data_IF_420331483109
#
_entry.id   IF_420331483109
#
_cell.length_a   1.000
_cell.length_b   1.000
_cell.length_c   1.000
_cell.angle_alpha   90.00
_cell.angle_beta   90.00
_cell.angle_gamma   90.00
#
_symmetry.space_group_name_H-M   'P 1'
#
loop_
_entity.id
_entity.type
_entity.pdbx_description
1 polymer ?
#
# COMPACT_ATOMS: atom_id res chain seq x y z
N UNK A 1 29.66 -2.35 14.78
CA UNK A 1 28.54 -2.20 15.01
C UNK A 1 29.63 -3.09 16.71
N UNK A 2 29.12 -1.67 17.49
CA UNK A 2 29.83 -1.39 18.58
C UNK A 2 28.66 -2.61 19.34
N UNK A 3 29.15 -3.38 19.94
CA UNK A 3 28.56 -4.26 21.07
C UNK A 3 28.34 -3.02 22.32
N UNK A 4 27.24 -2.46 22.97
CA UNK A 4 27.16 -1.57 24.07
C UNK A 4 27.34 -2.63 25.15
N UNK A 5 28.06 -1.96 26.15
CA UNK A 5 27.97 -2.25 27.33
C UNK A 5 27.85 -2.06 28.51
N UNK A 6 26.21 -2.25 28.77
CA UNK A 6 25.25 -2.30 28.99
C UNK A 6 24.48 -3.44 29.29
N UNK A 7 25.13 -4.97 29.44
CA UNK A 7 24.21 -5.79 29.08
C UNK A 7 24.13 -6.85 30.33
N UNK A 8 24.73 -6.17 31.36
CA UNK A 8 24.85 -6.76 32.56
C UNK A 8 23.16 -7.80 32.90
N UNK A 9 23.35 -8.58 32.16
CA UNK A 9 21.87 -9.61 33.00
C UNK A 9 20.61 -10.09 31.88
N UNK A 10 21.08 -9.45 30.66
CA UNK A 10 19.96 -9.61 29.91
C UNK A 10 20.56 -11.00 28.92
N UNK A 11 19.69 -12.32 29.43
CA UNK A 11 19.73 -13.32 28.32
C UNK A 11 19.18 -13.83 27.75
N UNK A 12 19.84 -13.75 25.86
CA UNK A 12 19.19 -13.91 25.01
C UNK A 12 17.93 -14.98 24.76
N UNK A 13 16.61 -14.70 24.21
CA UNK A 13 15.83 -15.56 24.05
C UNK A 13 16.60 -17.19 23.51
N UNK A 14 15.87 -18.55 24.02
CA UNK A 14 16.66 -19.55 23.18
C UNK A 14 16.34 -19.86 22.14
N UNK A 15 15.16 -19.61 21.39
CA UNK A 15 14.71 -18.67 20.12
C UNK A 15 14.80 -17.26 19.18
N UNK A 16 14.36 -17.28 18.44
CA UNK A 16 14.16 -15.47 17.82
C UNK A 16 12.83 -15.30 17.98
N UNK A 17 12.37 -14.57 18.74
CA UNK A 17 10.89 -14.19 19.22
C UNK A 17 10.57 -12.83 18.24
N UNK A 18 9.65 -13.03 16.91
CA UNK A 18 9.34 -12.35 16.26
C UNK A 18 8.38 -11.21 16.74
N UNK A 19 8.36 -10.27 16.74
CA UNK A 19 7.82 -8.59 17.33
C UNK A 19 6.51 -9.00 16.82
N UNK A 20 6.36 -9.00 15.39
CA UNK A 20 4.93 -8.81 14.61
C UNK A 20 4.80 -9.91 13.30
N UNK A 21 4.43 -11.00 13.84
CA UNK A 21 4.73 -12.20 12.28
C UNK A 21 3.24 -12.29 11.97
N UNK A 22 2.70 -12.52 10.66
CA UNK A 22 1.51 -12.94 10.21
C UNK A 22 0.95 -13.80 11.16
N UNK A 23 -0.43 -13.77 11.05
CA UNK A 23 -0.93 -15.15 11.76
C UNK A 23 -1.85 -15.54 10.73
N UNK A 24 -2.48 -16.96 10.26
CA UNK A 24 -3.20 -17.37 9.00
C UNK A 24 -4.27 -18.32 9.47
N UNK A 25 -5.60 -17.62 9.50
CA UNK A 25 -6.36 -18.51 10.39
C UNK A 25 -7.39 -19.77 9.11
N UNK A 26 -6.45 -20.01 7.90
CA UNK A 26 -6.90 -21.18 7.51
C UNK A 26 -7.69 -20.88 5.80
N UNK A 27 -8.97 -20.38 6.23
CA UNK A 27 -9.94 -19.90 4.87
C UNK A 27 -9.03 -18.73 4.15
N UNK A 28 -8.02 -18.37 4.28
CA UNK A 28 -6.86 -16.96 2.66
C UNK A 28 -6.83 -18.19 2.24
N UNK A 29 -6.42 -19.31 2.36
CA UNK A 29 -6.26 -20.44 1.09
C UNK A 29 -7.50 -20.15 0.38
N UNK A 30 -8.25 -20.53 0.57
CA UNK A 30 -9.52 -20.43 -0.27
C UNK A 30 -9.19 -19.82 -1.14
N UNK A 31 -9.74 -17.93 -0.89
CA UNK A 31 -10.02 -16.59 -1.51
C UNK A 31 -9.10 -16.71 -2.52
N UNK A 32 -7.74 -17.36 -2.34
CA UNK A 32 -6.13 -17.57 -3.28
C UNK A 32 -6.59 -18.27 -4.22
N UNK A 33 -7.18 -19.61 -3.84
CA UNK A 33 -7.69 -20.59 -5.04
C UNK A 33 -8.44 -19.90 -5.95
N UNK A 34 -9.82 -19.48 -5.36
CA UNK A 34 -10.88 -18.80 -5.62
C UNK A 34 -10.16 -17.86 -7.05
N UNK A 35 -9.40 -16.98 -6.48
CA UNK A 35 -8.70 -15.99 -8.01
C UNK A 35 -7.89 -16.42 -8.80
N UNK A 36 -6.75 -17.23 -7.94
CA UNK A 36 -6.29 -18.31 -9.22
C UNK A 36 -7.37 -19.02 -10.62
N UNK A 37 -8.25 -19.88 -9.52
CA UNK A 37 -9.21 -20.87 -10.50
C UNK A 37 -9.68 -20.21 -11.59
N UNK A 38 -10.45 -19.11 -11.20
CA UNK A 38 -10.98 -17.30 -12.03
C UNK A 38 -10.38 -17.18 -12.93
N UNK A 39 -8.87 -17.56 -13.06
CA UNK A 39 -8.07 -15.97 -13.82
C UNK A 39 -7.93 -14.86 -13.36
N UNK A 40 -8.53 -14.72 -12.50
CA UNK A 40 -8.91 -13.06 -11.92
C UNK A 40 -7.37 -12.80 -11.12
N UNK A 41 -6.02 -12.90 -11.50
CA UNK A 41 -4.84 -12.63 -10.97
C UNK A 41 -4.39 -11.48 -11.18
N UNK A 42 -5.51 -10.57 -11.68
CA UNK A 42 -4.81 -9.01 -12.64
C UNK A 42 -4.92 -7.83 -11.36
N UNK A 43 -4.81 -6.77 -11.30
CA UNK A 43 -5.31 -5.26 -10.87
C UNK A 43 -7.00 -5.33 -10.46
N UNK A 44 -7.54 -6.02 -11.28
CA UNK A 44 -8.62 -6.03 -11.38
C UNK A 44 -9.73 -7.70 -10.99
N UNK A 45 -10.63 -7.42 -10.23
CA UNK A 45 -11.29 -8.44 -9.39
C UNK A 45 -12.45 -8.20 -8.61
N UNK A 46 -13.04 -9.70 -8.33
CA UNK A 46 -13.79 -9.34 -7.32
C UNK A 46 -13.68 -9.50 -5.90
N UNK A 47 -12.26 -10.23 -5.46
CA UNK A 47 -11.74 -9.52 -3.98
C UNK A 47 -11.11 -8.67 -3.81
N UNK A 48 -10.96 -7.75 -4.84
CA UNK A 48 -10.53 -6.18 -4.50
C UNK A 48 -11.47 -5.30 -4.27
N UNK A 49 -12.98 -5.73 -5.03
CA UNK A 49 -14.22 -5.31 -4.62
C UNK A 49 -14.15 -5.55 -3.30
N UNK A 50 -14.51 -6.73 -2.50
CA UNK A 50 -14.92 -7.12 -1.56
C UNK A 50 -13.87 -6.76 -0.02
N UNK A 51 -12.67 -6.42 -0.48
CA UNK A 51 -11.99 -5.96 0.58
C UNK A 51 -12.31 -4.12 0.59
N UNK A 52 -12.69 -3.68 -0.08
CA UNK A 52 -13.01 -2.12 0.03
C UNK A 52 -14.16 -2.18 0.10
N UNK A 53 -15.59 -2.76 -0.09
CA UNK A 53 -16.71 -2.81 1.05
C UNK A 53 -16.63 -3.21 2.13
N UNK A 54 -15.62 -4.45 2.65
CA UNK A 54 -15.27 -4.64 4.00
C UNK A 54 -15.35 -3.61 5.03
N UNK A 55 -13.69 -3.33 4.53
CA UNK A 55 -13.23 -1.83 5.18
C UNK A 55 -14.02 -1.06 5.23
N UNK A 56 -14.94 0.01 4.13
CA UNK A 56 -15.84 0.78 4.57
C UNK A 56 -16.85 0.37 5.60
N UNK A 57 -17.42 -1.08 5.92
CA UNK A 57 -18.56 -1.16 6.66
C UNK A 57 -18.12 -1.35 8.04
N UNK A 58 -16.70 -2.02 8.13
CA UNK A 58 -15.64 -2.36 9.37
C UNK A 58 -15.33 -0.94 10.26
N UNK A 59 -14.63 0.28 8.90
CA UNK A 59 -14.18 1.47 8.93
C UNK A 59 -15.16 2.46 9.38
N UNK A 60 -16.55 2.18 8.71
CA UNK A 60 -17.49 3.30 8.45
C UNK A 60 -17.47 4.48 7.54
N UNK A 61 -16.15 4.78 6.71
CA UNK A 61 -16.19 5.35 5.25
C UNK A 61 -17.15 5.05 4.52
N UNK A 62 -17.52 5.79 3.69
CA UNK A 62 -18.51 6.00 2.58
C UNK A 62 -17.50 4.76 1.28
N UNK A 63 -15.90 5.40 0.82
CA UNK A 63 -15.39 4.89 0.18
C UNK A 63 -14.11 4.64 0.46
N UNK A 64 -13.77 3.80 -0.44
CA UNK A 64 -12.55 2.89 0.11
C UNK A 64 -11.70 2.85 -1.04
N UNK A 65 -10.20 2.64 -1.80
CA UNK A 65 -9.74 2.52 -3.13
C UNK A 65 -8.97 1.69 -2.56
N UNK A 66 -8.62 0.24 -2.52
CA UNK A 66 -7.04 -0.55 -2.70
C UNK A 66 -6.04 -0.75 -3.26
N UNK A 67 -5.04 -0.27 -2.40
CA UNK A 67 -3.55 0.54 -3.09
C UNK A 67 -2.34 -1.04 -2.95
N UNK A 68 -1.77 -0.74 -3.51
CA UNK A 68 -0.58 -1.83 -3.77
C UNK A 68 0.31 -1.45 -2.21
N UNK A 69 0.10 -0.50 -1.34
CA UNK A 69 1.01 -0.25 0.19
C UNK A 69 0.17 0.86 0.50
N UNK A 70 0.83 0.79 1.85
CA UNK A 70 0.43 1.94 2.80
C UNK A 70 0.61 3.56 2.17
N UNK A 71 2.24 3.62 2.00
CA UNK A 71 2.99 4.13 0.81
C UNK A 71 1.90 4.84 -0.28
N UNK A 72 1.55 3.73 -1.18
CA UNK A 72 0.54 4.42 -2.03
C UNK A 72 -0.52 5.19 -1.81
N UNK A 73 -1.98 4.72 -0.92
CA UNK A 73 -2.48 5.48 -0.04
C UNK A 73 -2.31 6.96 0.12
N UNK A 74 -1.11 7.12 1.04
CA UNK A 74 -0.62 8.13 1.24
C UNK A 74 -0.20 9.36 0.10
N UNK A 75 0.31 9.07 -0.68
CA UNK A 75 0.75 9.90 -1.92
C UNK A 75 -0.31 9.85 -2.14
N UNK A 76 -2.02 9.48 -3.08
CA UNK A 76 -2.60 9.48 -3.36
C UNK A 76 -3.72 10.58 -2.70
N UNK A 77 -3.07 10.01 -1.29
CA UNK A 77 -3.75 11.42 0.23
C UNK A 77 -3.73 12.70 -0.27
N UNK A 78 -2.19 12.76 -0.19
CA UNK A 78 -1.23 13.92 -0.24
C UNK A 78 -1.80 14.83 -1.85
N UNK A 79 -1.85 14.21 -2.82
CA UNK A 79 -2.23 14.69 -4.21
C UNK A 79 -3.46 15.11 -4.31
N UNK A 80 -4.45 14.13 -3.73
CA UNK A 80 -5.55 14.39 -3.45
C UNK A 80 -6.06 16.13 -2.80
N UNK A 81 -5.29 16.00 -1.68
CA UNK A 81 -4.83 17.41 -1.27
C UNK A 81 -4.64 18.83 -1.52
N UNK A 82 -4.26 18.48 -2.67
CA UNK A 82 -3.35 19.51 -3.79
C UNK A 82 -2.08 20.09 -3.35
N UNK A 83 -1.01 19.53 -2.67
CA UNK A 83 0.23 19.29 -2.42
C UNK A 83 0.70 19.64 -3.63
N UNK A 84 1.62 20.98 -4.03
CA UNK A 84 2.56 21.63 -4.78
C UNK A 84 3.53 21.42 -4.22
N UNK A 85 4.92 21.57 -5.25
CA UNK A 85 6.19 21.96 -4.71
C UNK A 85 6.22 23.37 -3.97
N UNK A 86 7.30 23.12 -3.64
CA UNK A 86 7.50 23.97 -2.39
C UNK A 86 6.50 24.53 -1.03
N UNK A 87 5.07 24.20 -1.39
CA UNK A 87 4.23 24.44 0.09
C UNK A 87 4.60 23.54 0.73
N UNK A 88 4.79 24.27 2.04
CA UNK A 88 5.22 23.67 3.77
C UNK A 88 4.00 23.38 3.99
N UNK A 89 3.69 21.82 4.46
CA UNK A 89 3.06 20.57 4.99
C UNK A 89 3.15 20.68 6.55
N UNK A 90 2.48 20.47 7.71
CA UNK A 90 2.72 20.22 8.79
C UNK A 90 2.17 18.43 8.56
N UNK A 91 3.67 17.94 9.50
CA UNK A 91 3.90 16.64 9.82
C UNK A 91 3.96 15.95 10.87
N UNK A 92 3.94 14.89 11.75
CA UNK A 92 4.33 14.08 12.92
C UNK A 92 5.82 14.10 12.72
N UNK A 93 6.28 14.44 13.99
CA UNK A 93 7.95 14.08 13.71
C UNK A 93 8.58 12.79 13.97
N UNK A 94 7.72 12.06 14.78
CA UNK A 94 7.82 10.05 15.40
C UNK A 94 6.47 9.64 14.55
N UNK A 95 7.25 9.22 13.40
CA UNK A 95 6.33 8.47 12.52
C UNK A 95 7.45 7.68 12.21
N UNK A 96 6.82 6.36 11.09
CA UNK A 96 7.60 6.28 9.86
C UNK A 96 7.82 6.62 8.81
N UNK A 97 8.57 6.65 8.29
CA UNK A 97 9.17 7.79 7.10
C UNK A 97 7.96 7.73 5.98
N UNK A 98 7.36 6.70 5.81
CA UNK A 98 5.89 6.98 4.57
C UNK A 98 5.07 7.63 5.23
N UNK A 99 5.23 8.49 6.43
CA UNK A 99 3.67 9.17 6.27
C UNK A 99 4.44 10.36 5.76
N UNK A 100 5.58 10.62 5.56
CA UNK A 100 6.36 12.21 5.23
C UNK A 100 6.76 12.08 4.13
N UNK A 101 7.12 10.92 3.45
CA UNK A 101 7.67 10.68 1.78
C UNK A 101 6.73 11.48 0.79
N UNK A 102 5.63 10.80 1.22
CA UNK A 102 5.04 11.63 -0.27
C UNK A 102 4.56 12.76 0.15
N UNK A 103 4.56 13.86 0.91
CA UNK A 103 4.58 15.15 0.96
C UNK A 103 5.90 15.75 0.14
N UNK A 104 7.08 15.27 0.15
CA UNK A 104 8.52 14.85 -1.17
C UNK A 104 8.53 14.73 -2.01
N UNK A 105 7.11 13.22 -2.73
CA UNK A 105 7.25 12.99 -3.49
C UNK A 105 6.86 14.08 -4.64
N UNK A 106 5.39 14.97 -3.92
CA UNK A 106 4.44 15.94 -4.79
C UNK A 106 5.60 16.94 -4.57
N UNK A 107 6.85 17.07 -3.91
CA UNK A 107 7.77 18.47 -3.92
C UNK A 107 7.53 19.22 -2.63
N UNK A 108 6.82 19.22 -1.98
CA UNK A 108 6.04 19.98 -0.71
C UNK A 108 7.25 19.69 0.10
N UNK A 109 7.35 20.63 1.32
CA UNK A 109 8.37 20.79 2.17
C UNK A 109 7.58 20.46 3.49
N UNK A 110 8.13 19.34 4.53
CA UNK A 110 7.50 18.92 5.86
C UNK A 110 8.03 20.06 6.67
N UNK A 111 6.95 20.31 7.52
CA UNK A 111 7.59 21.14 8.51
C UNK A 111 7.06 20.13 9.83
N UNK A 112 7.93 19.34 10.28
CA UNK A 112 7.66 18.72 11.67
C UNK A 112 7.03 19.57 13.13
N UNK A 113 5.95 18.82 13.59
CA UNK A 113 4.94 18.96 14.33
C UNK A 113 5.98 18.07 15.46
N UNK A 114 6.35 18.69 17.20
CA UNK A 114 6.61 17.90 18.00
C UNK A 114 5.64 16.62 18.43
N UNK A 115 5.98 15.48 19.11
CA UNK A 115 4.79 14.74 19.74
C UNK A 115 4.92 14.82 21.25
N UNK A 116 3.66 14.64 21.94
CA UNK A 116 3.12 14.79 23.35
C UNK A 116 3.89 13.78 23.89
N UNK A 117 3.54 13.63 24.51
CA UNK A 117 4.35 12.50 25.95
C UNK A 117 2.99 11.57 26.13
N UNK A 118 1.99 11.45 25.94
CA UNK A 118 0.49 11.07 26.72
C UNK A 118 0.46 9.70 25.58
N UNK A 119 0.36 10.21 24.78
CA UNK A 119 -0.15 8.78 23.40
C UNK A 119 1.16 8.85 22.43
N UNK A 120 2.08 9.55 22.16
CA UNK A 120 3.49 9.28 21.52
C UNK A 120 2.49 10.00 20.05
N UNK A 121 1.62 10.40 20.13
CA UNK A 121 1.45 11.30 18.80
C UNK A 121 1.33 12.72 18.49
N UNK A 122 1.15 13.72 17.71
CA UNK A 122 1.39 14.68 17.51
C UNK A 122 0.35 15.75 18.59
N UNK A 123 1.69 17.10 19.19
CA UNK A 123 1.36 17.75 20.02
C UNK A 123 0.41 18.61 19.57
N UNK A 124 -1.14 19.06 19.92
CA UNK A 124 -1.91 20.24 20.07
C UNK A 124 -1.39 21.36 20.18
N UNK A 125 -0.24 21.65 21.33
CA UNK A 125 -0.01 22.90 21.59
C UNK A 125 1.40 23.16 20.91
N UNK A 126 2.07 22.36 20.01
CA UNK A 126 3.61 22.30 19.21
C UNK A 126 2.42 22.62 17.83
N UNK A 127 1.32 22.13 17.41
CA UNK A 127 0.30 22.36 16.24
C UNK A 127 0.00 24.09 16.00
N UNK A 128 -0.10 23.93 16.93
CA UNK A 128 -0.93 25.75 17.21
C UNK A 128 0.43 26.75 16.98
N UNK A 129 1.43 26.34 17.39
CA UNK A 129 2.67 27.23 17.57
C UNK A 129 2.98 27.24 15.96
N UNK A 130 3.10 26.35 15.49
CA UNK A 130 3.34 25.87 13.94
C UNK A 130 2.58 26.97 13.48
N UNK A 131 0.83 26.78 13.52
CA UNK A 131 0.15 27.75 12.47
C UNK A 131 0.55 29.30 13.16
N UNK A 132 1.07 29.78 14.50
CA UNK A 132 1.26 31.02 14.18
C UNK A 132 2.36 31.45 13.74
N UNK A 133 3.54 30.24 13.50
CA UNK A 133 4.67 30.57 12.32
C UNK A 133 4.25 30.67 11.17
N UNK A 134 3.83 29.58 10.48
CA UNK A 134 3.01 29.20 9.03
C UNK A 134 1.36 29.31 8.88
N UNK A 135 1.10 30.50 9.38
CA UNK A 135 -0.81 30.63 8.72
C UNK A 135 -1.17 30.26 7.82
N UNK A 136 0.08 30.52 6.59
CA UNK A 136 -0.26 30.14 4.95
C UNK A 136 -0.45 28.63 4.61
N UNK A 137 -0.64 27.19 5.99
CA UNK A 137 -0.33 26.06 5.88
C UNK A 137 -1.64 25.69 5.76
N UNK A 138 -2.06 24.60 5.06
CA UNK A 138 -3.56 24.34 4.84
C UNK A 138 -3.41 22.76 4.73
N UNK A 139 -2.08 21.63 5.38
CA UNK A 139 -2.46 20.43 5.01
C UNK A 139 -1.55 20.39 6.23
N UNK A 140 -2.56 19.46 6.74
CA UNK A 140 -1.75 18.75 8.22
C UNK A 140 -1.88 17.20 7.87
N UNK A 141 -0.79 16.34 8.31
CA UNK A 141 -0.33 15.00 8.18
C UNK A 141 0.06 14.33 9.49
N UNK A 142 -0.99 13.55 10.31
CA UNK A 142 -1.11 13.20 11.38
C UNK A 142 -0.91 11.63 11.26
N UNK A 143 -0.62 11.14 12.25
CA UNK A 143 -0.27 9.60 12.40
C UNK A 143 -0.56 9.22 13.63
N UNK A 144 -1.46 8.06 13.81
CA UNK A 144 -1.73 6.81 15.08
C UNK A 144 -0.46 5.66 15.42
N UNK A 145 -0.02 6.23 16.02
CA UNK A 145 1.45 5.33 16.38
C UNK A 145 0.69 3.76 17.33
N UNK A 146 1.06 2.83 17.11
CA UNK A 146 0.67 1.93 17.87
C UNK A 146 -0.47 1.68 18.00
N UNK A 147 -1.29 1.93 16.78
CA UNK A 147 -3.18 1.45 17.55
C UNK A 147 -4.17 2.56 18.19
N UNK A 148 -2.97 3.49 18.44
CA UNK A 148 -3.25 4.60 20.21
C UNK A 148 -3.78 5.80 19.19
N UNK A 149 -4.88 6.11 19.01
CA UNK A 149 -5.32 7.97 19.04
C UNK A 149 -4.69 8.85 19.26
N UNK A 150 -3.84 10.00 18.55
CA UNK A 150 -3.93 11.04 19.21
C UNK A 150 -4.67 11.44 19.65
N UNK A 151 -4.40 13.11 20.30
CA UNK A 151 -5.66 14.16 20.55
C UNK A 151 -5.60 14.81 19.96
N UNK A 152 -6.95 13.66 18.82
CA UNK A 152 -7.46 13.85 17.63
C UNK A 152 -8.73 14.78 17.60
N UNK A 153 -9.48 15.24 19.09
CA UNK A 153 -10.32 15.75 19.05
C UNK A 153 -9.72 17.82 18.72
N UNK A 154 -8.56 17.93 19.97
CA UNK A 154 -7.88 19.42 19.81
C UNK A 154 -7.03 19.50 18.34
N UNK A 155 -6.43 18.56 17.77
CA UNK A 155 -5.52 18.94 16.61
C UNK A 155 -6.76 19.03 15.09
N UNK A 156 -7.91 18.40 15.29
CA UNK A 156 -9.47 18.87 14.54
C UNK A 156 -10.01 20.32 14.94
N UNK A 157 -10.02 20.32 16.19
CA UNK A 157 -10.43 22.20 16.16
C UNK A 157 -9.19 22.63 15.67
N UNK A 158 -8.14 22.80 16.16
CA UNK A 158 -7.47 23.47 15.43
C UNK A 158 -7.06 23.61 13.99
N UNK A 159 -6.93 22.72 13.53
CA UNK A 159 -6.96 22.11 11.37
C UNK A 159 -8.49 23.29 10.93
N UNK A 160 -9.56 23.23 12.07
CA UNK A 160 -10.95 23.48 11.78
C UNK A 160 -10.78 25.71 11.46
N UNK A 161 -10.25 25.69 12.48
CA UNK A 161 -9.92 27.18 12.63
C UNK A 161 -9.03 27.41 11.81
N UNK A 162 -8.23 27.29 11.64
CA UNK A 162 -6.98 27.54 10.36
C UNK A 162 -7.45 27.21 9.20
N UNK A 163 -8.55 26.47 8.77
CA UNK A 163 -9.61 26.13 7.86
C UNK A 163 -8.02 25.15 6.86
N UNK A 164 -7.26 24.02 7.52
CA UNK A 164 -6.39 23.54 7.41
C UNK A 164 -7.50 22.16 7.24
N UNK A 165 -6.97 21.00 5.98
CA UNK A 165 -7.44 19.80 5.99
C UNK A 165 -6.12 18.84 6.45
N UNK A 166 -7.02 17.50 7.21
CA UNK A 166 -6.16 16.56 7.58
C UNK A 166 -6.08 15.38 6.84
N UNK A 167 -4.93 14.80 6.85
CA UNK A 167 -4.41 13.59 6.19
C UNK A 167 -4.26 12.88 6.96
N UNK A 168 -5.27 11.35 7.51
CA UNK A 168 -5.07 10.80 9.00
C UNK A 168 -4.11 9.37 8.00
N UNK A 169 -2.69 9.38 8.70
CA UNK A 169 -1.65 8.13 8.82
C UNK A 169 -2.59 6.92 9.72
N UNK A 170 -3.50 5.86 9.61
CA UNK A 170 -4.32 4.88 10.42
C UNK A 170 -3.06 4.13 9.97
N UNK A 171 -2.46 3.69 9.70
CA UNK A 171 -1.41 2.21 8.98
C UNK A 171 -1.31 1.45 10.42
N UNK A 172 -1.65 2.17 11.31
CA UNK A 172 -0.67 1.43 12.87
C UNK A 172 -2.40 0.70 13.23
N UNK A 173 -3.38 1.70 13.05
CA UNK A 173 -4.45 2.04 13.76
C UNK A 173 -5.95 0.90 13.12
N UNK A 174 -5.81 -0.04 12.52
CA UNK A 174 -6.63 -0.38 11.63
C UNK A 174 -7.55 -0.95 12.98
N UNK A 175 -8.86 -0.64 13.41
CA UNK A 175 -9.72 -1.26 14.02
C UNK A 175 -9.51 -0.67 15.40
N UNK A 176 -8.83 0.50 16.01
CA UNK A 176 -8.49 1.30 17.04
C UNK A 176 -9.78 1.86 16.89
N UNK A 177 -10.66 2.96 18.37
CA UNK A 177 -11.33 3.53 17.79
C UNK A 177 -10.94 4.58 19.26
N UNK A 178 -11.44 5.65 18.42
CA UNK A 178 -11.84 7.15 20.04
C UNK A 178 -13.18 7.66 19.92
N UNK A 179 -13.67 7.31 21.20
CA UNK A 179 -14.78 7.51 21.97
C UNK A 179 -15.77 7.10 20.90
N UNK A 180 -15.59 5.52 20.22
CA UNK A 180 -16.69 5.28 19.32
C UNK A 180 -16.32 5.14 18.15
N UNK A 181 -15.59 5.94 17.78
CA UNK A 181 -15.20 6.25 16.34
C UNK A 181 -14.25 5.57 16.00
N UNK A 182 -13.79 4.69 14.82
CA UNK A 182 -12.69 4.07 14.44
C UNK A 182 -11.78 4.97 13.98
N UNK A 183 -10.85 4.70 14.06
CA UNK A 183 -9.51 5.18 13.51
C UNK A 183 -9.26 5.47 11.71
N UNK A 184 -9.47 6.35 10.74
CA UNK A 184 -9.14 5.79 9.45
C UNK A 184 -10.31 7.02 9.18
N UNK A 185 -11.66 7.94 10.06
CA UNK A 185 -12.29 8.28 9.22
C UNK A 185 -12.08 9.75 9.97
N UNK A 186 -11.00 10.40 10.65
CA UNK A 186 -10.88 11.59 11.26
C UNK A 186 -10.80 12.78 9.96
N UNK A 187 -9.95 12.75 9.32
CA UNK A 187 -9.19 13.25 8.27
C UNK A 187 -10.45 13.60 7.02
N UNK A 188 -9.73 13.91 6.12
CA UNK A 188 -10.32 14.28 4.86
C UNK A 188 -9.76 13.39 3.78
N UNK A 189 -8.77 12.91 3.75
CA UNK A 189 -7.95 11.47 3.46
C UNK A 189 -7.50 10.43 4.28
N UNK A 190 -7.95 9.63 4.46
CA UNK A 190 -7.52 8.45 5.50
C UNK A 190 -6.17 7.33 4.76
N UNK A 191 -5.55 6.74 5.40
CA UNK A 191 -4.31 5.77 4.97
C UNK A 191 -4.50 4.60 5.83
N UNK A 192 -4.71 3.38 5.36
CA UNK A 192 -4.49 1.96 6.45
C UNK A 192 -3.72 1.67 5.45
N UNK A 193 -2.90 -0.01 6.29
CA UNK A 193 -1.09 -0.41 5.42
C UNK A 193 -1.91 -1.92 5.69
N UNK A 194 -1.95 -2.84 4.84
CA UNK A 194 -2.34 -4.48 4.88
C UNK A 194 -0.36 -4.68 4.55
N UNK A 195 0.82 -3.98 5.07
CA UNK A 195 2.04 -4.43 5.40
C UNK A 195 2.23 -6.09 5.98
N UNK A 196 2.96 -6.80 5.79
CA UNK A 196 3.23 -8.10 6.54
C UNK A 196 3.35 -7.99 7.95
N UNK A 197 3.70 -7.07 8.59
CA UNK A 197 3.45 -6.71 10.11
C UNK A 197 2.35 -6.13 10.54
N UNK A 198 1.78 -5.71 9.92
CA UNK A 198 0.14 -4.90 9.85
C UNK A 198 -0.85 -5.94 10.86
N UNK A 199 -1.95 -5.49 12.02
CA UNK A 199 -2.54 -6.52 12.34
C UNK A 199 -3.38 -7.20 11.38
N UNK A 200 -4.02 -6.53 10.40
CA UNK A 200 -4.57 -7.24 9.41
C UNK A 200 -3.39 -6.82 7.99
N UNK A 201 -2.75 -8.01 7.19
CA UNK A 201 -1.76 -7.73 6.18
C UNK A 201 -2.47 -8.57 4.46
N UNK A 202 -2.20 -8.01 3.87
CA UNK A 202 -2.10 -8.59 2.03
C UNK A 202 -0.42 -8.82 1.96
N UNK A 203 0.23 -9.24 2.66
CA UNK A 203 2.01 -9.31 2.12
C UNK A 203 2.23 -7.55 1.74
N UNK A 204 1.16 -7.53 1.38
CA UNK A 204 2.11 -5.58 0.84
C UNK A 204 0.24 -5.72 0.54
N UNK A 205 0.22 -3.79 0.44
CA UNK A 205 -1.00 -3.59 0.65
C UNK A 205 -1.17 -2.20 1.62
N UNK A 206 -2.29 -1.32 0.49
CA UNK A 206 -3.10 -0.22 1.68
C UNK A 206 -4.06 0.29 1.05
N UNK A 207 -4.78 1.09 1.39
CA UNK A 207 -6.19 1.79 1.44
C UNK A 207 -6.58 3.20 1.44
N UNK A 208 -6.58 3.80 0.10
CA UNK A 208 -7.26 5.15 0.83
C UNK A 208 -9.04 5.03 1.30
N UNK A 209 -9.16 5.95 2.31
CA UNK A 209 -10.52 5.38 2.95
C UNK A 209 -11.03 6.95 2.66
N UNK A 210 -12.12 7.30 2.44
CA UNK A 210 -12.81 8.75 2.22
C UNK A 210 -14.06 8.74 2.25
N UNK A 211 -14.60 9.88 2.51
CA UNK A 211 -16.15 10.28 1.79
C UNK A 211 -16.39 10.61 1.15
N UNK A 212 -14.86 11.31 0.25
CA UNK A 212 -15.51 11.86 -1.29
C UNK A 212 -15.77 11.35 -2.57
N UNK A 213 -16.71 10.75 -2.84
CA UNK A 213 -17.05 9.68 -4.53
C UNK A 213 -16.19 10.16 -5.70
N UNK A 214 -16.01 11.66 -5.48
CA UNK A 214 -14.77 12.25 -6.36
C UNK A 214 -13.43 11.70 -5.96
N UNK A 215 -13.21 12.57 -4.75
CA UNK A 215 -11.94 11.50 -4.69
C UNK A 215 -11.25 10.36 -4.67
N UNK A 216 -12.20 9.35 -4.18
CA UNK A 216 -11.90 8.26 -4.78
C UNK A 216 -12.02 7.53 -6.34
N UNK A 217 -12.79 7.80 -6.58
CA UNK A 217 -12.52 7.89 -7.96
C UNK A 217 -11.64 8.02 -8.92
N UNK A 218 -11.59 9.64 -8.43
CA UNK A 218 -9.89 10.15 -8.94
C UNK A 218 -8.98 9.68 -8.75
N UNK A 219 -8.92 8.83 -7.56
CA UNK A 219 -7.69 8.00 -6.65
C UNK A 219 -7.72 6.57 -7.50
N UNK A 220 -9.21 5.69 -7.68
CA UNK A 220 -9.42 4.92 -8.72
C UNK A 220 -8.38 5.25 -10.58
N UNK A 221 -8.69 6.54 -11.01
CA UNK A 221 -8.25 6.71 -11.85
C UNK A 221 -6.63 6.92 -12.06
N UNK A 222 -6.24 7.72 -10.75
CA UNK A 222 -4.37 7.76 -10.82
C UNK A 222 -4.03 6.70 -10.75
N UNK A 223 -4.59 5.67 -9.97
CA UNK A 223 -3.85 4.24 -9.48
C UNK A 223 -3.50 3.07 -10.77
N UNK A 224 -4.57 3.70 -12.17
CA UNK A 224 -4.44 2.74 -13.41
C UNK A 224 -4.00 3.15 -13.89
N UNK A 225 -2.09 4.19 -13.84
CA UNK A 225 -2.12 5.30 -14.82
C UNK A 225 -2.92 6.27 -15.34
N UNK A 226 -3.72 6.09 -15.17
CA UNK A 226 -4.57 7.61 -15.29
C UNK A 226 -5.27 7.14 -17.10
N UNK A 227 -5.32 6.16 -16.96
CA UNK A 227 -6.17 5.92 -18.32
C UNK A 227 -7.32 6.46 -18.58
N UNK A 228 -7.64 7.18 -19.85
CA UNK A 228 -9.37 7.72 -20.43
C UNK A 228 -9.76 6.45 -20.82
N UNK A 229 -11.24 6.68 -21.09
CA UNK A 229 -12.35 5.74 -21.06
C UNK A 229 -12.07 5.62 -22.80
N UNK A 230 -11.01 5.62 -23.47
CA UNK A 230 -10.81 5.72 -24.83
C UNK A 230 -10.74 4.09 -25.16
N UNK A 231 -10.85 3.56 -26.84
CA UNK A 231 -10.65 2.72 -27.43
C UNK A 231 -9.19 2.47 -27.40
N UNK A 232 -8.58 3.70 -27.33
CA UNK A 232 -7.14 3.26 -27.59
C UNK A 232 -6.15 4.25 -26.10
N UNK A 233 -4.83 4.11 -26.51
CA UNK A 233 -3.94 4.16 -24.96
C UNK A 233 -3.97 6.11 -24.86
N UNK A 234 -5.08 6.61 -24.28
CA UNK A 234 -4.95 8.02 -23.71
C UNK A 234 -4.62 7.98 -22.54
N UNK A 235 -4.35 9.52 -22.48
CA UNK A 235 -3.52 9.73 -20.85
C UNK A 235 -3.83 10.76 -20.92
N UNK A 236 -4.48 11.94 -19.81
CA UNK A 236 -4.73 13.46 -20.06
C UNK A 236 -3.98 14.17 -18.77
N UNK A 237 -3.90 13.04 -17.68
CA UNK A 237 -2.98 14.03 -16.95
C UNK A 237 -1.69 12.44 -16.34
N UNK A 238 -0.83 12.97 -15.37
CA UNK A 238 0.26 11.84 -14.93
C UNK A 238 -0.36 10.77 -14.27
N UNK A 239 0.02 9.31 -13.72
CA UNK A 239 -0.85 8.45 -13.09
C UNK A 239 0.29 7.67 -12.48
N UNK A 240 -0.16 6.45 -11.69
CA UNK A 240 0.43 5.36 -11.22
C UNK A 240 0.10 3.81 -11.50
N UNK A 241 1.09 3.34 -11.43
CA UNK A 241 0.50 1.61 -11.59
C UNK A 241 0.54 1.14 -9.41
N UNK A 242 -0.31 1.93 -8.97
CA UNK A 242 -1.06 1.46 -7.37
C UNK A 242 -1.89 0.60 -7.21
N UNK A 243 -2.31 0.16 -7.78
CA UNK A 243 -3.80 -0.57 -7.81
C UNK A 243 -2.97 -2.23 -7.09
N UNK A 244 -4.08 -2.64 -6.15
CA UNK A 244 -3.66 -3.56 -5.44
C UNK A 244 -3.44 -4.65 -5.99
N UNK A 245 -2.90 -5.88 -5.93
CA UNK A 245 -3.47 -7.38 -6.77
C UNK A 245 -4.14 -7.85 -6.43
N UNK A 246 -5.07 -8.68 -7.46
CA UNK A 246 -6.32 -9.77 -6.61
C UNK A 246 -5.71 -11.21 -5.87
N UNK A 247 -4.45 -11.20 -5.98
CA UNK A 247 -3.64 -12.37 -4.97
C UNK A 247 -3.90 -11.06 -3.48
N UNK A 248 -5.00 -10.23 -2.96
CA UNK A 248 -4.58 -10.04 -1.64
C UNK A 248 -5.74 -10.27 -0.69
N UNK A 249 -5.74 -11.10 0.13
CA UNK A 249 -6.89 -11.40 0.91
C UNK A 249 -7.36 -10.14 1.90
N UNK A 250 -8.26 -10.18 2.42
CA UNK A 250 -8.91 -8.95 3.06
C UNK A 250 -7.99 -8.82 4.40
N UNK A 251 -7.21 -9.89 4.88
CA UNK A 251 -6.23 -9.81 5.83
C UNK A 251 -4.91 -10.35 5.88
N UNK A 252 -4.84 -10.77 4.69
CA UNK A 252 -2.99 -11.22 4.80
C UNK A 252 -2.21 -11.62 3.29
N UNK A 253 -0.80 -11.73 3.44
CA UNK A 253 -0.41 -12.77 2.23
C UNK A 253 -1.08 -14.22 1.84
N UNK A 254 -1.46 -13.83 0.90
CA UNK A 254 -1.77 -14.91 -0.05
C UNK A 254 -0.58 -15.23 -1.16
N UNK A 255 0.52 -16.20 -0.66
CA UNK A 255 1.59 -16.58 -1.84
C UNK A 255 0.16 -17.73 -2.50
N UNK A 256 -0.17 -16.87 -3.59
CA UNK A 256 -0.76 -17.72 -4.96
C UNK A 256 1.15 -18.10 -5.05
N UNK A 257 0.84 -19.53 -5.67
CA UNK A 257 1.93 -20.11 -6.08
C UNK A 257 2.10 -19.40 -7.69
N UNK A 258 3.16 -18.61 -7.24
CA UNK A 258 3.83 -17.65 -8.41
C UNK A 258 5.03 -18.67 -8.48
N UNK A 259 5.19 -18.83 -9.62
CA UNK A 259 6.36 -20.58 -9.69
C UNK A 259 7.18 -19.77 -10.36
N UNK A 260 7.33 -18.28 -10.20
CA UNK A 260 8.73 -17.91 -10.44
C UNK A 260 9.91 -18.13 -9.68
N UNK A 261 9.75 -19.13 -9.03
CA UNK A 261 11.45 -19.54 -8.51
C UNK A 261 11.07 -20.51 -8.09
N UNK A 262 10.80 -22.02 -8.32
CA UNK A 262 10.38 -23.20 -8.11
C UNK A 262 12.27 -23.71 -8.07
N UNK A 263 13.09 -22.89 -7.38
CA UNK A 263 14.45 -23.82 -7.06
C UNK A 263 14.10 -24.68 -5.56
N UNK A 264 13.55 -26.01 -5.91
CA UNK A 264 13.37 -27.47 -4.69
C UNK A 264 12.47 -28.04 -5.14
N UNK A 265 12.90 -28.69 -6.02
CA UNK A 265 11.75 -30.21 -6.85
C UNK A 265 10.80 -30.12 -7.45
N UNK A 266 10.49 -29.44 -8.80
CA UNK A 266 9.29 -29.70 -9.71
C UNK A 266 8.98 -30.72 -9.61
N UNK A 267 7.30 -30.86 -9.51
CA UNK A 267 6.37 -31.96 -10.48
C UNK A 267 6.63 -32.79 -11.96
N UNK A 268 7.09 -34.11 -11.97
CA UNK A 268 7.47 -34.42 -13.03
C UNK A 268 5.86 -35.00 -13.41
N UNK A 269 5.61 -35.22 -14.86
CA UNK A 269 4.83 -36.05 -15.35
C UNK A 269 4.44 -37.48 -15.47
N UNK A 270 3.37 -38.49 -15.65
CA UNK A 270 3.40 -39.64 -15.26
C UNK A 270 4.29 -40.11 -16.16
N UNK A 271 4.78 -39.55 -17.46
CA UNK A 271 5.59 -40.01 -18.20
C UNK A 271 7.33 -39.27 -17.76
N UNK A 272 7.59 -38.87 -16.66
CA UNK A 272 8.77 -38.24 -16.69
C UNK A 272 9.28 -37.27 -17.08
N UNK A 273 8.65 -36.51 -17.61
CA UNK A 273 8.87 -35.17 -18.50
C UNK A 273 8.65 -33.81 -17.95
N UNK A 274 8.67 -32.42 -17.77
CA UNK A 274 8.54 -31.62 -17.21
C UNK A 274 6.46 -31.05 -17.87
N UNK A 275 5.47 -30.44 -16.86
CA UNK A 275 4.26 -30.65 -17.41
C UNK A 275 4.04 -29.01 -18.50
N UNK A 276 4.59 -28.33 -18.05
CA UNK A 276 4.22 -26.90 -18.74
C UNK A 276 5.44 -26.89 -19.93
N UNK A 277 5.31 -26.14 -21.18
CA UNK A 277 5.76 -25.70 -22.54
C UNK A 277 7.44 -24.37 -22.23
N UNK A 278 6.55 -24.09 -20.92
CA UNK A 278 8.03 -22.51 -20.70
C UNK A 278 8.70 -23.45 -20.12
N UNK A 279 8.83 -24.83 -19.04
CA UNK A 279 10.15 -25.18 -19.03
C UNK A 279 10.47 -25.80 -19.33
N UNK A 280 10.37 -26.40 -20.48
CA UNK A 280 10.97 -27.43 -22.02
C UNK A 280 11.83 -26.51 -22.52
N UNK A 281 11.45 -25.17 -22.98
CA UNK A 281 12.48 -24.14 -23.88
C UNK A 281 12.94 -23.71 -22.68
N UNK A 282 13.48 -23.65 -21.67
CA UNK A 282 13.97 -22.71 -20.99
C UNK A 282 14.93 -23.89 -20.10
N UNK A 283 14.86 -25.09 -19.99
CA UNK A 283 15.67 -26.38 -20.24
C UNK A 283 16.44 -26.83 -20.90
N UNK A 284 16.05 -26.37 -22.28
CA UNK A 284 16.53 -26.11 -23.56
C UNK A 284 17.82 -25.19 -24.11
N UNK A 285 17.80 -24.20 -23.03
CA UNK A 285 18.99 -22.94 -22.90
C UNK A 285 17.87 -21.80 -23.44
N UNK A 286 16.88 -21.42 -23.14
CA UNK A 286 16.51 -20.43 -24.43
C UNK A 286 15.17 -19.44 -23.27
N UNK A 287 15.59 -17.49 -23.28
CA UNK A 287 14.95 -17.16 -22.98
C UNK A 287 14.39 -16.39 -24.10
N UNK A 288 13.18 -15.86 -24.02
CA UNK A 288 12.41 -15.15 -24.61
C UNK A 288 12.62 -13.32 -24.07
N UNK A 289 12.82 -12.47 -25.22
CA UNK A 289 13.41 -11.13 -25.07
C UNK A 289 11.83 -10.51 -24.85
N UNK A 290 11.78 -9.70 -23.81
CA UNK A 290 11.09 -8.80 -23.08
C UNK A 290 10.76 -7.64 -23.82
N UNK A 291 11.17 -7.10 -25.36
CA UNK A 291 10.96 -5.99 -25.75
C UNK A 291 9.83 -6.28 -26.84
N UNK A 292 8.69 -5.40 -27.69
CA UNK A 292 8.32 -5.09 -28.43
C UNK A 292 7.79 -3.80 -29.37
N UNK A 293 9.74 -4.12 -29.34
CA UNK A 293 9.98 -3.15 -30.71
C UNK A 293 11.09 -3.61 -32.06
N UNK A 294 10.10 -4.99 -31.97
CA UNK A 294 10.90 -5.64 -33.11
C UNK A 294 10.23 -5.76 -34.57
N UNK A 295 10.81 -5.64 -35.38
CA UNK A 295 10.25 -5.57 -37.15
C UNK A 295 9.71 -6.99 -37.23
N UNK A 296 8.82 -6.68 -37.95
CA UNK A 296 8.03 -8.35 -38.60
C UNK A 296 9.08 -9.58 -38.94
N UNK A 297 10.49 -8.80 -39.76
CA UNK A 297 11.23 -9.97 -40.14
C UNK A 297 12.68 -10.24 -38.89
N UNK A 298 11.99 -9.66 -38.46
CA UNK A 298 13.17 -9.74 -36.66
C UNK A 298 11.78 -10.90 -36.18
N UNK A 299 10.95 -10.45 -35.81
CA UNK A 299 9.67 -11.46 -35.21
C UNK A 299 9.59 -12.54 -35.61
N UNK A 300 9.33 -12.80 -37.08
CA UNK A 300 9.83 -14.03 -37.75
C UNK A 300 10.88 -14.94 -37.85
N UNK A 301 12.10 -14.34 -37.50
CA UNK A 301 13.17 -14.67 -37.08
C UNK A 301 12.91 -15.26 -35.97
N UNK A 302 12.67 -14.76 -34.95
CA UNK A 302 12.29 -15.41 -33.56
C UNK A 302 12.20 -16.90 -33.47
N UNK A 303 10.71 -16.38 -34.30
CA UNK A 303 9.66 -17.25 -33.90
C UNK A 303 10.13 -18.93 -34.73
N UNK A 304 11.02 -18.47 -35.89
CA UNK A 304 11.70 -19.79 -36.70
C UNK A 304 12.85 -20.33 -35.88
N UNK A 305 13.52 -19.52 -34.80
CA UNK A 305 14.15 -20.38 -33.80
C UNK A 305 13.53 -20.81 -33.05
N UNK A 306 12.62 -20.47 -32.43
CA UNK A 306 11.82 -20.72 -31.35
C UNK A 306 10.82 -22.56 -31.89
N UNK A 307 10.36 -21.99 -32.93
CA UNK A 307 10.23 -23.38 -33.75
C UNK A 307 11.03 -24.61 -33.61
N UNK A 308 12.21 -24.07 -34.49
CA UNK A 308 13.30 -25.33 -34.94
C UNK A 308 13.47 -25.78 -33.56
N UNK A 309 13.33 -25.47 -31.99
CA UNK A 309 13.49 -26.04 -30.76
C UNK A 309 12.72 -27.37 -30.33
N UNK A 310 11.83 -27.67 -31.44
CA UNK A 310 10.76 -27.99 -30.78
C UNK A 310 10.77 -29.09 -31.63
N UNK A 311 11.18 -28.89 -33.19
CA UNK A 311 11.35 -30.62 -33.75
C UNK A 311 12.61 -31.42 -33.51
#
# INVERSE_FOLDING_TARGET
MNKREDQDGIVPFASKIWLSSPTMHGDEIKYIIEAYESNWMSTVGKNINEVEHLACEKIGCRYAVALSAGTAALHMAVRLAGVKPVDKIFCSDMTFDATVNPVVYEGGVPVFIDTEYDTWNMDPVALEKAFEMYPEVKVVVVAHLYGTSGKIDEIRAICREHHAIIIEDAAESLGASYKGVQIGTFGSYNAISFNGNKIITGSSGGMLLTDDLEAANKVRKWSTQSRENAPWYQHEELGYNYRMNGVVTREGDGRGKMNAYYIAGGVKGKDGKPLDVGMDIFQRGLCLPSDNKMTVEEQDTVIEIVRACFE
#
